data_IF_821074137133
#
_entry.id   IF_821074137133
#
_cell.length_a   1.000
_cell.length_b   1.000
_cell.length_c   1.000
_cell.angle_alpha   90.00
_cell.angle_beta   90.00
_cell.angle_gamma   90.00
#
_symmetry.space_group_name_H-M   'P 1'
#
loop_
_entity.id
_entity.type
_entity.pdbx_description
1 polymer ?
#
# COMPACT_ATOMS: atom_id res chain seq x y z
N UNK A 1 3.70 -1.69 27.78
CA UNK A 1 4.67 -1.63 26.68
C UNK A 1 3.72 -2.41 25.52
N UNK A 2 3.74 -1.74 24.48
CA UNK A 2 3.18 -2.41 23.00
C UNK A 2 4.28 -3.55 22.96
N UNK A 3 3.88 -5.16 23.06
CA UNK A 3 4.65 -6.06 22.49
C UNK A 3 4.43 -6.30 20.94
N UNK A 4 5.39 -5.38 20.60
CA UNK A 4 5.04 -6.09 18.67
C UNK A 4 5.60 -7.23 18.31
N UNK A 5 4.33 -7.65 17.70
CA UNK A 5 4.52 -9.32 17.48
C UNK A 5 5.21 -9.05 16.07
N UNK A 6 5.52 -10.61 15.49
CA UNK A 6 5.99 -10.95 14.09
C UNK A 6 4.35 -10.91 13.14
N UNK A 7 3.25 -10.63 13.78
CA UNK A 7 2.26 -10.05 12.93
C UNK A 7 2.01 -8.94 12.98
N UNK A 8 2.57 -7.85 13.30
CA UNK A 8 2.66 -6.53 12.98
C UNK A 8 3.37 -6.30 11.68
N UNK A 9 4.43 -7.37 11.03
CA UNK A 9 5.13 -7.32 10.03
C UNK A 9 3.97 -7.45 9.24
N UNK A 10 2.92 -8.10 8.98
CA UNK A 10 1.79 -8.78 8.27
C UNK A 10 1.13 -7.81 7.58
N UNK A 11 1.17 -6.52 8.45
CA UNK A 11 0.37 -5.27 8.05
C UNK A 11 1.30 -4.17 7.27
N UNK A 12 2.70 -4.45 7.30
CA UNK A 12 3.37 -3.70 6.34
C UNK A 12 3.28 -4.78 5.11
N UNK A 13 3.44 -5.51 5.15
CA UNK A 13 3.14 -6.53 3.79
C UNK A 13 2.02 -6.19 3.08
N UNK A 14 1.09 -6.22 3.71
CA UNK A 14 -0.16 -6.16 3.04
C UNK A 14 -0.10 -4.46 2.58
N UNK A 15 0.13 -3.62 3.27
CA UNK A 15 0.53 -2.82 2.59
C UNK A 15 1.31 -2.65 1.54
N UNK A 16 2.41 -3.04 1.50
CA UNK A 16 3.34 -2.98 0.06
C UNK A 16 2.47 -3.99 -0.98
N UNK A 17 1.86 -5.15 -0.70
CA UNK A 17 1.29 -5.95 -1.26
C UNK A 17 -0.05 -5.57 -2.37
N UNK A 18 -1.13 -4.90 -1.48
CA UNK A 18 -2.06 -3.96 -1.85
C UNK A 18 -1.45 -2.53 -2.90
N UNK A 19 -0.80 -2.13 -1.79
CA UNK A 19 0.45 -1.13 -2.83
C UNK A 19 0.22 -1.59 -4.28
N UNK A 20 0.99 -2.44 -4.67
CA UNK A 20 0.94 -3.31 -5.73
C UNK A 20 -0.24 -3.42 -6.61
N UNK A 21 -0.99 -4.07 -6.11
CA UNK A 21 -2.23 -4.32 -6.81
C UNK A 21 -2.79 -3.13 -7.58
N UNK A 22 -2.42 -2.10 -6.36
CA UNK A 22 -3.24 -0.38 -6.86
C UNK A 22 -2.41 -0.36 -8.17
N UNK A 23 -1.24 -0.54 -8.25
CA UNK A 23 -0.63 -0.02 -9.21
C UNK A 23 -0.98 -1.35 -10.30
N UNK A 24 -0.94 -2.49 -10.50
CA UNK A 24 -0.86 -3.28 -11.41
C UNK A 24 -2.36 -3.70 -11.51
N UNK A 25 -3.45 -3.44 -11.26
CA UNK A 25 -4.89 -3.48 -11.51
C UNK A 25 -5.46 -2.26 -10.99
N UNK A 26 -5.39 -1.16 -11.29
CA UNK A 26 -6.14 -0.11 -10.43
C UNK A 26 -7.59 0.10 -11.07
N UNK A 27 -8.13 -0.61 -12.15
CA UNK A 27 -9.47 -1.04 -12.47
C UNK A 27 -10.17 -1.88 -11.80
N UNK A 28 -9.69 -2.40 -10.86
CA UNK A 28 -10.11 -3.43 -9.93
C UNK A 28 -10.67 -2.60 -8.97
N UNK A 29 -10.53 -1.46 -8.63
CA UNK A 29 -10.49 0.17 -7.68
C UNK A 29 -11.75 1.12 -7.94
N UNK A 30 -11.68 0.48 -9.29
CA UNK A 30 -12.58 1.66 -10.69
C UNK A 30 -13.69 0.89 -10.83
N UNK A 31 -14.07 -0.13 -10.05
CA UNK A 31 -15.56 -1.31 -10.84
C UNK A 31 -16.23 -0.62 -11.01
N UNK A 32 -16.93 -0.31 -12.52
CA UNK A 32 -17.67 0.93 -13.19
C UNK A 32 -17.84 1.64 -13.42
N UNK A 33 -16.47 2.49 -13.38
CA UNK A 33 -16.07 3.53 -14.64
C UNK A 33 -15.83 3.58 -16.23
N UNK A 34 -16.53 4.41 -16.88
CA UNK A 34 -16.69 4.28 -18.30
C UNK A 34 -15.01 4.60 -18.75
N UNK A 35 -15.18 4.31 -20.11
CA UNK A 35 -13.84 4.73 -20.28
C UNK A 35 -14.04 6.33 -20.85
N UNK A 36 -14.12 7.13 -19.99
CA UNK A 36 -14.05 8.79 -20.43
C UNK A 36 -12.41 9.04 -19.99
N UNK A 37 -12.36 10.32 -20.39
CA UNK A 37 -11.11 11.52 -19.90
C UNK A 37 -10.75 11.11 -18.44
N UNK A 38 -11.80 11.21 -17.29
CA UNK A 38 -12.22 11.31 -15.97
C UNK A 38 -11.77 10.08 -15.50
N UNK A 39 -11.96 8.84 -16.20
CA UNK A 39 -11.54 7.72 -15.55
C UNK A 39 -9.73 7.23 -16.02
N UNK A 40 -9.21 8.24 -17.09
CA UNK A 40 -8.08 8.17 -17.34
C UNK A 40 -6.90 8.76 -16.21
N UNK A 41 -7.74 9.99 -15.31
CA UNK A 41 -7.10 11.09 -14.38
C UNK A 41 -7.54 10.30 -13.02
N UNK A 42 -8.14 9.43 -13.09
CA UNK A 42 -8.98 8.51 -11.60
C UNK A 42 -7.78 7.25 -11.45
N UNK A 43 -7.25 6.75 -13.07
CA UNK A 43 -6.53 5.84 -12.96
C UNK A 43 -4.96 6.09 -12.33
N UNK A 44 -4.60 7.06 -12.97
CA UNK A 44 -3.41 7.75 -12.86
C UNK A 44 -3.10 8.07 -11.12
N UNK A 45 -4.49 8.72 -10.52
CA UNK A 45 -4.27 8.70 -9.34
C UNK A 45 -4.08 8.02 -8.40
N UNK A 46 -5.02 6.51 -8.92
CA UNK A 46 -4.81 5.50 -8.15
C UNK A 46 -3.41 4.62 -7.76
N UNK A 47 -2.82 4.28 -9.18
CA UNK A 47 -0.86 4.21 -9.42
C UNK A 47 -0.56 4.78 -8.19
N UNK A 48 -0.55 6.44 -8.39
CA UNK A 48 0.22 7.19 -7.41
C UNK A 48 0.00 7.19 -5.89
N UNK A 49 -1.29 6.46 -5.53
CA UNK A 49 -1.62 6.30 -4.48
C UNK A 49 -0.68 5.18 -4.34
N UNK A 50 -0.99 3.96 -5.00
CA UNK A 50 -0.35 2.43 -4.97
C UNK A 50 1.38 2.94 -4.59
N UNK A 51 1.75 3.53 -5.22
CA UNK A 51 3.33 4.05 -5.38
C UNK A 51 3.56 4.61 -3.96
N UNK A 52 2.43 5.29 -3.37
CA UNK A 52 2.39 6.00 -2.15
C UNK A 52 2.39 5.12 -0.80
N UNK A 53 1.68 4.16 -0.94
CA UNK A 53 0.92 2.82 -0.03
C UNK A 53 2.10 2.25 -0.46
N UNK A 54 2.94 1.74 -0.92
CA UNK A 54 4.16 0.89 -1.18
C UNK A 54 5.49 1.74 -0.70
N UNK A 55 5.91 2.89 -0.42
CA UNK A 55 6.93 3.22 0.09
C UNK A 55 6.45 3.52 1.45
N UNK A 56 5.16 3.84 2.03
CA UNK A 56 5.17 3.36 3.03
C UNK A 56 4.66 2.23 3.71
N UNK A 57 4.30 1.54 3.26
CA UNK A 57 4.72 -0.11 3.39
C UNK A 57 6.26 -0.46 3.93
N UNK A 58 7.19 -0.01 3.15
CA UNK A 58 8.48 -0.32 3.16
C UNK A 58 9.25 0.69 4.70
N UNK A 59 9.15 1.77 4.60
CA UNK A 59 9.10 2.57 5.74
C UNK A 59 8.34 2.20 7.19
N UNK A 60 6.89 1.81 6.96
CA UNK A 60 6.78 1.42 8.04
C UNK A 60 7.12 -0.22 8.84
N UNK A 61 7.73 -0.74 7.85
CA UNK A 61 8.32 -2.31 8.12
C UNK A 61 9.84 -2.29 8.27
N UNK A 62 10.49 -0.86 7.88
CA UNK A 62 11.82 -0.60 8.68
C UNK A 62 11.37 -0.08 10.05
N UNK A 63 10.75 0.65 10.55
CA UNK A 63 10.28 0.88 11.53
C UNK A 63 9.64 -0.44 12.66
N UNK A 64 8.79 -1.28 12.42
CA UNK A 64 8.79 -2.44 13.22
C UNK A 64 10.27 -2.81 13.43
N UNK A 65 11.20 -3.38 12.14
CA UNK A 65 12.26 -3.97 12.90
C UNK A 65 13.14 -2.98 14.05
N UNK A 66 13.43 -1.66 13.54
CA UNK A 66 14.02 -0.86 14.44
C UNK A 66 13.67 -1.34 15.87
N UNK A 67 12.12 -1.00 15.79
CA UNK A 67 11.31 -0.84 17.36
C UNK A 67 11.50 -2.41 18.12
N UNK A 68 11.02 -3.53 17.27
CA UNK A 68 11.69 -4.73 17.65
C UNK A 68 13.14 -4.89 18.13
N UNK A 69 14.03 -4.62 17.45
CA UNK A 69 15.65 -4.83 17.64
C UNK A 69 15.06 -3.87 19.20
N UNK A 70 14.98 -2.95 19.19
CA UNK A 70 15.40 -2.24 20.56
C UNK A 70 14.57 -2.40 21.90
N UNK A 71 13.75 -3.59 21.36
CA UNK A 71 12.65 -3.73 22.49
C UNK A 71 12.91 -4.65 23.39
#
# INVERSE_FOLDING_TARGET
MLKFTNYDYLYAIFMFAFGLFMIFSPRTLMRGAKYDEDSLKTEKWVKRLGIGLCVIGVIFGIWLYTSMKNA
#
